data_IF_354448954653
#
_entry.id   IF_354448954653
#
_cell.length_a   1.000
_cell.length_b   1.000
_cell.length_c   1.000
_cell.angle_alpha   90.00
_cell.angle_beta   90.00
_cell.angle_gamma   90.00
#
_symmetry.space_group_name_H-M   'P 1'
#
loop_
_entity.id
_entity.type
_entity.pdbx_description
1 polymer ?
#
# COMPACT_ATOMS: atom_id res chain seq x y z
N UNK A 1 -6.07 1.77 19.56
CA UNK A 1 -5.36 2.29 18.28
C UNK A 1 -5.60 3.82 18.45
N UNK A 2 -4.16 4.51 18.42
CA UNK A 2 -4.47 5.90 18.51
C UNK A 2 -4.98 6.77 17.57
N UNK A 3 -5.80 7.98 17.60
CA UNK A 3 -6.18 8.17 16.85
C UNK A 3 -4.87 9.77 15.60
N UNK A 4 -3.83 9.45 16.39
CA UNK A 4 -2.51 9.92 15.94
C UNK A 4 -2.19 9.37 14.78
N UNK A 5 -2.04 8.03 14.68
CA UNK A 5 -1.57 7.13 13.60
C UNK A 5 -2.80 7.09 12.38
N UNK A 6 -4.01 7.56 12.34
CA UNK A 6 -4.66 7.80 11.58
C UNK A 6 -4.49 8.98 11.02
N UNK A 7 -4.49 10.02 11.76
CA UNK A 7 -4.32 11.34 11.30
C UNK A 7 -2.77 11.70 10.16
N UNK A 8 -1.67 10.41 10.71
CA UNK A 8 -0.45 10.60 9.70
C UNK A 8 -0.81 9.73 8.65
N UNK A 9 -1.72 8.66 8.90
CA UNK A 9 -2.24 7.88 7.21
C UNK A 9 -2.63 8.66 6.52
N UNK A 10 -4.00 9.66 6.63
CA UNK A 10 -5.05 10.25 5.90
C UNK A 10 -3.96 11.26 5.22
N UNK A 11 -3.19 11.99 6.05
CA UNK A 11 -1.98 13.34 5.79
C UNK A 11 -0.74 12.47 4.90
N UNK A 12 -0.61 11.65 5.01
CA UNK A 12 0.55 10.39 3.78
C UNK A 12 0.18 10.03 2.54
N UNK A 13 -1.30 9.50 2.61
CA UNK A 13 -1.65 8.78 1.88
C UNK A 13 -2.92 9.75 0.82
N UNK A 14 -2.98 9.80 -0.40
CA UNK A 14 -4.52 10.11 -1.25
C UNK A 14 -4.57 9.35 -2.20
N UNK A 15 -5.80 8.33 -2.73
CA UNK A 15 -6.24 7.86 -3.56
C UNK A 15 -6.83 8.33 -4.32
N UNK A 16 -6.76 8.09 -5.61
CA UNK A 16 -6.85 8.46 -6.92
C UNK A 16 -7.74 7.17 -7.70
N UNK A 17 -8.87 6.95 -7.84
CA UNK A 17 -9.65 6.21 -8.85
C UNK A 17 -9.56 6.38 -10.09
N UNK A 18 -9.34 5.28 -11.09
CA UNK A 18 -9.44 5.95 -12.69
C UNK A 18 -10.84 5.10 -13.04
N UNK A 19 -10.85 4.99 -14.32
CA UNK A 19 -12.07 4.51 -14.32
C UNK A 19 -11.63 3.17 -15.58
N UNK A 20 -10.62 3.40 -15.56
CA UNK A 20 -10.23 2.03 -15.87
C UNK A 20 -9.71 0.81 -15.42
N UNK A 21 -10.50 0.84 -14.29
CA UNK A 21 -10.22 0.13 -12.94
C UNK A 21 -8.39 -0.16 -12.61
N UNK A 22 -8.58 0.94 -11.94
CA UNK A 22 -6.80 1.28 -11.51
C UNK A 22 -7.40 1.99 -10.32
N UNK A 23 -6.35 1.95 -9.23
CA UNK A 23 -6.01 2.98 -7.92
C UNK A 23 -4.67 3.25 -7.46
N UNK A 24 -4.66 4.57 -7.59
CA UNK A 24 -3.46 5.09 -7.69
C UNK A 24 -3.29 5.26 -6.04
N UNK A 25 -1.90 4.92 -5.40
CA UNK A 25 -1.78 6.03 -4.06
C UNK A 25 -0.56 6.60 -3.92
N UNK A 26 -1.03 7.52 -3.32
CA UNK A 26 -0.05 8.71 -3.74
C UNK A 26 0.62 8.81 -2.45
N UNK A 27 1.84 8.93 -2.51
CA UNK A 27 2.53 9.09 -0.67
C UNK A 27 2.92 10.28 -0.53
N UNK A 28 2.83 11.17 0.43
CA UNK A 28 3.53 11.98 1.07
C UNK A 28 4.78 12.30 1.33
N UNK A 29 5.02 11.33 2.14
CA UNK A 29 6.34 10.58 2.74
C UNK A 29 6.99 9.27 2.31
N UNK A 30 8.15 10.06 1.38
CA UNK A 30 9.23 8.64 0.99
C UNK A 30 9.19 7.88 1.98
N UNK A 31 9.93 8.42 3.25
CA UNK A 31 10.25 7.03 3.98
C UNK A 31 8.69 6.07 3.93
N UNK A 32 7.86 6.35 4.23
CA UNK A 32 6.22 5.77 3.92
C UNK A 32 6.48 4.63 3.00
N UNK A 33 6.32 5.19 2.17
CA UNK A 33 6.34 4.73 0.80
C UNK A 33 7.45 3.04 0.64
N UNK A 34 8.66 3.94 0.95
CA UNK A 34 10.16 2.91 0.82
C UNK A 34 9.67 1.97 1.95
N UNK A 35 9.05 1.99 3.24
CA UNK A 35 8.99 1.33 4.03
C UNK A 35 7.72 -0.17 3.56
N UNK A 36 6.75 0.53 2.96
CA UNK A 36 5.25 -0.19 1.94
C UNK A 36 6.18 -0.81 1.20
N UNK A 37 6.75 -0.31 0.14
CA UNK A 37 7.39 -1.13 -1.10
C UNK A 37 8.21 -2.43 -0.90
N UNK A 38 9.40 -1.97 0.61
CA UNK A 38 10.12 -3.27 1.18
C UNK A 38 11.22 -2.98 0.19
N UNK A 39 12.24 -3.62 0.38
CA UNK A 39 13.58 -3.81 -0.14
C UNK A 39 13.21 -4.54 -1.78
N UNK A 40 13.72 -4.27 -3.15
CA UNK A 40 13.97 -4.80 -3.88
C UNK A 40 12.15 -4.78 -4.30
N UNK A 41 11.02 -3.99 -3.62
CA UNK A 41 9.98 -4.28 -4.32
C UNK A 41 9.40 -5.24 -3.43
N UNK A 42 9.91 -6.00 -2.60
CA UNK A 42 9.52 -7.97 -1.98
C UNK A 42 8.06 -7.32 -1.42
N UNK A 43 8.05 -6.57 -0.69
CA UNK A 43 6.13 -6.58 -0.37
C UNK A 43 5.33 -6.03 -1.30
N UNK A 44 5.25 -5.69 -2.54
CA UNK A 44 4.48 -5.34 -3.43
C UNK A 44 4.42 -6.61 -4.16
N UNK A 45 5.75 -7.22 -4.35
CA UNK A 45 5.87 -8.63 -5.10
C UNK A 45 5.17 -9.30 -4.28
N UNK A 46 4.97 -9.83 -3.42
CA UNK A 46 4.33 -10.79 -1.95
C UNK A 46 2.76 -10.22 -2.46
N UNK A 47 2.04 -9.32 -2.30
CA UNK A 47 0.91 -9.35 -2.59
C UNK A 47 0.76 -9.04 -3.84
N UNK A 48 1.36 -9.15 -4.96
CA UNK A 48 0.80 -9.33 -6.27
C UNK A 48 0.67 -10.85 -5.97
N UNK A 49 1.47 -11.60 -5.98
CA UNK A 49 1.08 -12.88 -5.61
C UNK A 49 0.24 -13.84 -5.13
N UNK A 50 -0.08 -12.83 -3.75
CA UNK A 50 -1.25 -13.30 -2.61
C UNK A 50 -2.37 -13.13 -3.26
N UNK A 51 -2.81 -12.13 -4.08
CA UNK A 51 -4.15 -11.35 -5.07
C UNK A 51 -4.44 -11.15 -6.37
N UNK A 52 -2.93 -11.68 -6.77
CA UNK A 52 -3.47 -11.83 -8.13
C UNK A 52 -3.52 -10.99 -9.07
N UNK A 53 -3.05 -9.79 -8.13
CA UNK A 53 -3.59 -8.09 -9.04
C UNK A 53 -2.11 -7.76 -9.55
N UNK A 54 -2.10 -6.54 -10.21
CA UNK A 54 -0.89 -5.77 -10.63
C UNK A 54 -0.74 -4.83 -10.32
N UNK A 55 0.40 -4.84 -9.45
CA UNK A 55 0.96 -3.43 -8.71
C UNK A 55 2.38 -2.99 -9.51
N UNK A 56 2.23 -1.70 -9.41
CA UNK A 56 3.80 -1.08 -10.22
C UNK A 56 3.49 0.34 -9.19
N UNK A 57 5.24 -0.07 -8.77
CA UNK A 57 5.73 1.66 -7.88
C UNK A 57 6.43 2.51 -9.33
N UNK A 58 5.82 3.57 -8.96
CA UNK A 58 6.40 4.79 -9.89
C UNK A 58 6.07 6.08 -9.43
N UNK A 59 7.97 6.66 -8.88
CA UNK A 59 7.98 7.76 -8.32
C UNK A 59 7.86 8.11 -7.18
N UNK A 60 6.15 8.82 -6.57
CA UNK A 60 6.14 8.50 -5.18
C UNK A 60 4.60 8.15 -4.82
N UNK A 61 4.15 7.14 -6.03
CA UNK A 61 3.02 6.37 -6.53
C UNK A 61 3.26 4.91 -6.39
N UNK A 62 1.88 4.03 -5.75
CA UNK A 62 1.42 2.52 -6.18
C UNK A 62 0.51 2.78 -7.04
N UNK A 63 0.72 2.35 -8.36
CA UNK A 63 -0.44 1.61 -9.01
C UNK A 63 -1.41 0.59 -9.21
N UNK A 64 -2.36 0.46 -8.67
CA UNK A 64 -3.06 -1.49 -8.57
C UNK A 64 -3.96 -1.25 -9.87
N UNK A 65 -3.89 -2.29 -10.24
CA UNK A 65 -4.44 -2.62 -11.92
C UNK A 65 -5.12 -4.06 -11.17
N UNK A 66 -6.35 -4.64 -12.12
CA UNK A 66 -6.82 -5.55 -11.87
C UNK A 66 -8.18 -5.96 -12.82
N UNK A 67 -7.97 -6.78 -13.21
CA UNK A 67 -9.40 -6.94 -13.90
C UNK A 67 -10.48 -7.75 -13.52
N UNK A 68 -10.08 -8.55 -12.03
CA UNK A 68 -11.04 -9.10 -11.31
C UNK A 68 -11.75 -8.57 -10.54
N UNK A 69 -11.39 -7.57 -9.80
CA UNK A 69 -11.89 -6.47 -8.95
C UNK A 69 -11.61 -6.33 -7.65
N UNK A 70 -10.14 -6.85 -7.68
CA UNK A 70 -9.50 -7.13 -6.12
C UNK A 70 -8.84 -5.83 -5.83
N UNK A 71 -8.78 -4.63 -6.79
CA UNK A 71 -8.07 -3.52 -6.23
C UNK A 71 -7.95 -2.80 -4.92
N UNK A 72 -9.71 -3.00 -4.62
CA UNK A 72 -9.87 -2.56 -3.20
C UNK A 72 -9.41 -3.38 -2.09
N UNK A 73 -9.37 -4.52 -2.21
CA UNK A 73 -8.80 -5.55 -1.24
C UNK A 73 -6.96 -5.12 -1.42
N UNK A 74 -6.34 -5.11 -2.92
CA UNK A 74 -5.08 -4.85 -2.30
C UNK A 74 -5.13 -3.09 -1.49
N UNK A 75 -5.61 -2.00 -2.14
CA UNK A 75 -5.84 -0.87 -1.60
C UNK A 75 -5.60 -1.04 0.12
N UNK A 76 -6.68 -1.75 0.50
CA UNK A 76 -7.03 -2.18 1.92
C UNK A 76 -5.74 -2.68 2.46
N UNK A 77 -5.24 -3.52 2.01
CA UNK A 77 -3.77 -4.30 2.05
C UNK A 77 -2.72 -2.75 2.30
N UNK A 78 -2.75 -2.05 1.17
CA UNK A 78 -1.62 -1.44 1.53
C UNK A 78 -1.63 -0.39 2.59
N UNK A 79 -3.17 0.01 2.71
CA UNK A 79 -2.98 1.02 3.69
C UNK A 79 -3.02 0.16 5.22
N UNK A 80 -3.30 -0.83 5.23
CA UNK A 80 -2.91 -1.65 6.47
C UNK A 80 -1.59 -1.29 6.85
N UNK A 81 -0.58 -2.12 5.89
CA UNK A 81 0.60 -1.92 5.82
C UNK A 81 1.16 -0.95 5.99
N UNK A 82 0.75 0.56 5.38
CA UNK A 82 0.98 2.08 6.30
C UNK A 82 0.84 1.92 7.60
N UNK A 83 -0.23 1.87 7.96
CA UNK A 83 -0.39 1.93 9.57
C UNK A 83 0.42 1.32 10.16
N UNK A 84 0.78 -0.29 9.90
CA UNK A 84 2.08 -0.64 10.59
C UNK A 84 2.73 0.02 10.58
N UNK A 85 3.63 0.43 9.45
CA UNK A 85 4.71 1.31 9.62
C UNK A 85 4.86 2.33 10.44
N UNK A 86 3.21 2.93 10.21
CA UNK A 86 3.62 4.09 11.36
C UNK A 86 3.18 3.65 12.64
N UNK A 87 2.85 2.72 13.00
CA UNK A 87 3.09 2.41 14.33
C UNK A 87 4.31 1.82 14.94
N UNK A 88 4.89 1.04 14.05
CA UNK A 88 6.37 0.02 14.36
C UNK A 88 7.07 -0.20 14.17
N UNK A 89 7.49 1.46 12.59
CA UNK A 89 8.53 1.37 11.98
C UNK A 89 9.23 0.48 11.31
N UNK A 90 8.09 -0.68 10.95
CA UNK A 90 8.83 -1.67 10.04
C UNK A 90 7.75 -2.32 9.62
N UNK A 91 7.68 -3.16 8.51
CA UNK A 91 6.97 -4.27 8.05
C UNK A 91 7.31 -5.50 7.81
N UNK A 92 6.82 -6.27 8.51
CA UNK A 92 7.66 -7.71 8.80
C UNK A 92 6.52 -8.47 7.60
N UNK A 93 7.09 -9.92 7.69
CA UNK A 93 6.22 -11.11 6.60
C UNK A 93 4.89 -11.20 7.10
N UNK A 94 4.43 -11.95 8.41
CA UNK A 94 3.16 -11.81 8.81
C UNK A 94 2.75 -10.46 8.72
N UNK A 95 2.95 -9.29 8.24
CA UNK A 95 2.05 -8.04 8.20
C UNK A 95 1.03 -8.10 6.58
N UNK A 96 2.10 -9.38 5.72
CA UNK A 96 1.73 -8.70 4.86
C UNK A 96 0.64 -9.79 4.54
N UNK A 97 0.72 -11.31 4.99
CA UNK A 97 -0.18 -12.04 5.26
C UNK A 97 -1.22 -11.48 5.84
N UNK A 98 -1.46 -11.16 6.74
CA UNK A 98 -2.35 -10.51 7.50
C UNK A 98 -3.45 -9.64 6.74
N UNK A 99 -2.67 -8.90 5.79
CA UNK A 99 -3.28 -7.70 5.44
C UNK A 99 -4.47 -8.05 4.60
#
# INVERSE_FOLDING_TARGET
>A
MSNQSLKKLNSNLKFVYSENNSISIIFQSNDLLMGVVGEFNSNLKELEKLTGTNIYFRGNSILIKSETGKNEIVKNAIQFLSEQFINNGSIEKKDIISS
#
